data_IF_384164327363
#
_entry.id   IF_384164327363
#
_cell.length_a   1.000
_cell.length_b   1.000
_cell.length_c   1.000
_cell.angle_alpha   90.00
_cell.angle_beta   90.00
_cell.angle_gamma   90.00
#
_symmetry.space_group_name_H-M   'P 1'
#
loop_
_entity.id
_entity.type
_entity.pdbx_description
1 polymer ?
#
# COMPACT_ATOMS: atom_id res chain seq x y z
N UNK A 1 5.82 9.65 1.74
CA UNK A 1 4.97 8.06 1.54
C UNK A 1 6.58 7.41 1.36
N UNK A 2 7.36 7.77 0.35
CA UNK A 2 8.90 7.50 -0.02
C UNK A 2 9.60 7.54 1.40
N UNK A 3 9.92 8.25 1.87
CA UNK A 3 10.92 8.42 3.34
C UNK A 3 10.33 7.67 4.61
N UNK A 4 8.71 7.53 4.92
CA UNK A 4 8.43 6.61 5.46
C UNK A 4 8.97 4.78 5.03
N UNK A 5 8.81 4.25 3.98
CA UNK A 5 9.48 3.24 3.56
C UNK A 5 11.00 2.97 3.84
N UNK A 6 11.43 4.02 3.41
CA UNK A 6 12.88 4.08 3.96
C UNK A 6 12.98 3.90 5.08
N UNK A 7 12.61 4.71 5.89
CA UNK A 7 12.65 5.06 7.31
C UNK A 7 12.01 3.82 8.21
N UNK A 8 10.79 2.74 7.72
CA UNK A 8 10.39 1.51 8.22
C UNK A 8 11.74 0.55 8.07
N UNK A 9 12.86 0.28 7.50
CA UNK A 9 13.32 -0.53 7.13
C UNK A 9 12.84 -1.80 6.87
N UNK A 10 11.71 -2.15 6.39
CA UNK A 10 11.27 -3.10 6.27
C UNK A 10 10.84 -3.54 4.59
N UNK A 11 11.04 -4.47 4.13
CA UNK A 11 10.58 -5.52 2.98
C UNK A 11 9.64 -4.64 2.01
N UNK A 12 9.35 -4.03 0.83
CA UNK A 12 8.55 -3.93 0.19
C UNK A 12 7.89 -4.09 -1.32
N UNK A 13 7.17 -4.59 -1.96
CA UNK A 13 6.69 -4.48 -2.76
C UNK A 13 5.64 -2.96 -3.22
N UNK A 14 5.98 -2.09 -4.05
CA UNK A 14 4.92 -0.63 -4.13
C UNK A 14 4.89 -0.87 -6.20
N UNK A 15 3.28 -0.90 -6.25
CA UNK A 15 2.90 -0.64 -6.90
C UNK A 15 2.72 0.60 -7.53
N UNK A 16 3.51 1.72 -8.33
CA UNK A 16 3.13 3.05 -8.67
C UNK A 16 2.83 2.87 -10.07
N UNK A 17 1.27 3.33 -10.38
CA UNK A 17 0.74 3.18 -11.61
C UNK A 17 1.33 4.18 -12.64
N UNK A 18 1.51 4.37 -13.95
CA UNK A 18 2.02 5.16 -14.75
C UNK A 18 0.76 6.44 -14.51
N UNK A 19 0.97 8.02 -13.95
CA UNK A 19 0.43 8.70 -14.43
C UNK A 19 -0.32 9.29 -12.70
N UNK A 20 0.57 8.14 -11.63
CA UNK A 20 -0.21 8.28 -10.24
C UNK A 20 0.73 9.38 -9.59
N UNK A 21 1.98 9.79 -10.23
CA UNK A 21 2.49 11.00 -10.06
C UNK A 21 2.61 12.23 -10.54
N UNK A 22 1.60 13.20 -10.04
CA UNK A 22 1.69 13.62 -11.07
C UNK A 22 2.58 15.02 -11.41
N UNK A 23 3.08 14.75 -13.30
CA UNK A 23 4.05 15.48 -14.04
C UNK A 23 5.13 14.83 -13.69
N UNK A 24 4.67 13.13 -13.62
CA UNK A 24 5.81 12.22 -14.27
C UNK A 24 5.19 11.42 -15.22
N UNK A 25 5.90 10.49 -15.74
CA UNK A 25 5.30 9.72 -16.48
C UNK A 25 5.48 7.51 -15.32
N UNK A 26 6.49 7.82 -14.74
CA UNK A 26 6.33 7.04 -13.55
C UNK A 26 7.08 7.01 -12.26
N UNK A 27 8.63 7.07 -11.74
CA UNK A 27 8.63 6.67 -10.65
C UNK A 27 9.82 8.28 -10.83
N UNK A 28 10.37 9.08 -11.99
CA UNK A 28 10.40 9.89 -12.04
C UNK A 28 11.03 11.11 -11.09
N UNK A 29 9.61 11.51 -10.39
CA UNK A 29 9.82 12.10 -9.32
C UNK A 29 9.79 11.82 -8.18
N UNK A 30 10.28 10.89 -8.09
CA UNK A 30 10.61 9.57 -6.44
C UNK A 30 11.58 10.60 -6.21
N UNK A 31 11.69 11.47 -4.65
CA UNK A 31 12.49 11.86 -4.19
C UNK A 31 14.12 11.54 -4.39
N UNK A 32 14.78 12.32 -4.29
CA UNK A 32 16.32 11.97 -4.59
C UNK A 32 16.83 11.02 -3.59
N UNK A 33 17.56 10.09 -4.25
CA UNK A 33 18.44 8.81 -2.95
C UNK A 33 17.37 7.99 -2.44
N UNK A 34 16.22 7.76 -3.13
CA UNK A 34 15.06 7.09 -2.55
C UNK A 34 15.69 5.40 -2.82
N UNK A 35 16.03 5.84 -4.01
CA UNK A 35 16.04 4.43 -4.73
C UNK A 35 17.48 3.87 -3.96
N UNK A 36 18.33 4.55 -3.54
CA UNK A 36 19.84 4.05 -3.07
C UNK A 36 19.56 3.73 -1.74
N UNK A 37 18.55 4.56 -1.21
CA UNK A 37 18.45 3.80 0.85
C UNK A 37 17.11 3.20 0.82
N UNK A 38 17.00 2.67 -0.42
CA UNK A 38 15.79 1.29 0.49
C UNK A 38 16.35 0.00 -0.03
N UNK A 39 17.24 0.32 -1.56
CA UNK A 39 18.00 -0.75 -2.28
C UNK A 39 17.56 -1.80 -2.35
N UNK A 40 17.51 -3.07 -2.06
CA UNK A 40 17.37 -4.65 -2.69
C UNK A 40 15.90 -4.86 -1.83
N UNK A 41 15.78 -4.01 -0.64
CA UNK A 41 14.59 -4.50 0.16
C UNK A 41 13.35 -3.71 -0.50
N UNK A 42 13.51 -3.01 -1.97
CA UNK A 42 12.09 -2.53 -2.33
C UNK A 42 11.85 -3.54 -4.05
N UNK A 43 10.53 -3.52 -4.39
CA UNK A 43 10.45 -4.36 -5.69
C UNK A 43 9.18 -2.84 -5.68
N UNK A 44 9.67 -2.19 -6.78
CA UNK A 44 9.05 -1.25 -7.87
C UNK A 44 8.40 -1.52 -8.70
N UNK A 45 6.80 -1.82 -9.02
CA UNK A 45 6.18 -1.99 -10.48
C UNK A 45 5.41 -1.51 -10.91
N UNK A 46 4.31 -1.50 -12.16
CA UNK A 46 3.65 -0.80 -12.28
C UNK A 46 2.42 -1.20 -12.58
N UNK A 47 2.17 -3.05 -12.26
CA UNK A 47 1.21 -3.56 -12.17
C UNK A 47 1.80 -4.54 -11.35
N UNK A 48 0.79 -5.52 -10.19
CA UNK A 48 1.62 -6.93 -9.68
C UNK A 48 -0.38 -7.43 -9.82
N UNK A 49 0.13 -8.91 -9.93
CA UNK A 49 -1.01 -9.75 -9.30
C UNK A 49 -1.23 -9.65 -8.47
N UNK A 50 -2.20 -9.23 -7.71
CA UNK A 50 -2.91 -8.66 -6.38
C UNK A 50 -2.99 -10.01 -5.32
N UNK A 51 -3.95 -10.21 -6.12
CA UNK A 51 -4.28 -11.47 -5.15
C UNK A 51 -2.47 -12.53 -5.22
N UNK A 52 -2.33 -13.52 -6.30
CA UNK A 52 -1.08 -13.76 -6.00
C UNK A 52 -0.10 -13.05 -4.91
N UNK A 53 0.41 -11.92 -5.12
CA UNK A 53 0.79 -11.24 -4.31
C UNK A 53 0.38 -11.59 -2.72
N UNK A 54 -1.15 -11.64 -2.46
CA UNK A 54 -1.46 -11.32 -1.20
C UNK A 54 -1.76 -12.58 -0.75
N UNK A 55 -1.87 -14.13 -1.70
CA UNK A 55 -1.48 -15.28 -1.24
C UNK A 55 -0.06 -15.64 -0.69
N UNK A 56 0.85 -14.94 -0.65
CA UNK A 56 1.94 -14.98 -0.46
C UNK A 56 2.74 -15.04 0.88
N UNK A 57 3.07 -16.58 1.60
CA UNK A 57 3.46 -15.77 2.94
C UNK A 57 3.82 -15.21 3.47
N UNK A 58 5.17 -14.11 2.44
CA UNK A 58 5.90 -13.35 2.98
C UNK A 58 5.42 -12.08 3.16
N UNK A 59 4.17 -12.12 2.69
CA UNK A 59 3.19 -10.75 2.77
C UNK A 59 2.72 -10.61 3.74
N UNK A 60 3.19 -9.83 4.94
CA UNK A 60 3.01 -9.24 6.09
C UNK A 60 1.59 -8.17 6.16
N UNK A 61 1.27 -7.98 5.39
CA UNK A 61 0.66 -6.56 5.71
C UNK A 61 0.00 -5.74 4.20
N UNK A 62 -0.87 -5.34 4.05
CA UNK A 62 -1.48 -4.58 2.84
C UNK A 62 -1.47 -2.96 3.10
N UNK A 63 -0.73 -1.94 2.52
CA UNK A 63 -1.52 -0.70 2.74
C UNK A 63 -2.18 -0.35 1.34
N UNK A 64 -3.70 0.07 1.76
CA UNK A 64 -4.51 -0.11 0.77
C UNK A 64 -5.83 1.19 1.40
N UNK A 65 -6.10 1.89 -0.48
CA UNK A 65 -6.86 2.89 -0.11
C UNK A 65 -8.34 2.26 0.16
N UNK A 66 -8.52 0.89 0.48
CA UNK A 66 -9.41 0.81 1.14
C UNK A 66 -10.95 0.32 0.08
N UNK A 67 -10.46 0.59 -0.98
CA UNK A 67 -11.69 0.16 -2.30
C UNK A 67 -11.97 -1.36 -1.75
N UNK A 68 -13.36 -1.69 -2.17
CA UNK A 68 -14.36 -2.53 -1.83
C UNK A 68 -13.62 -4.04 -2.04
N UNK A 69 -12.97 -4.12 -3.45
CA UNK A 69 -12.41 -5.54 -4.05
C UNK A 69 -11.17 -5.71 -3.15
N UNK A 70 -9.74 -4.62 -2.80
CA UNK A 70 -8.55 -5.15 -2.43
C UNK A 70 -9.02 -5.46 -0.95
N UNK A 71 -9.92 -4.62 -0.59
CA UNK A 71 -10.52 -4.81 1.09
C UNK A 71 -10.82 -6.71 1.10
N UNK A 72 -11.75 -7.22 0.37
CA UNK A 72 -12.05 -8.07 0.01
C UNK A 72 -10.81 -9.53 0.49
N UNK A 73 -10.25 -9.41 -0.93
CA UNK A 73 -8.96 -9.53 -1.07
C UNK A 73 -8.46 -9.87 0.02
N UNK A 74 -7.56 -8.88 0.45
CA UNK A 74 -6.86 -8.62 2.12
C UNK A 74 -7.51 -9.49 2.94
N UNK A 75 -8.77 -9.62 3.38
CA UNK A 75 -9.46 -10.45 3.77
C UNK A 75 -9.69 -12.10 3.99
N UNK A 76 -9.96 -12.08 3.25
CA UNK A 76 -9.82 -13.88 1.69
C UNK A 76 -8.23 -14.23 2.36
N UNK A 77 -6.99 -13.59 2.13
CA UNK A 77 -5.96 -13.91 2.25
C UNK A 77 -5.40 -13.49 3.57
N UNK A 78 -6.09 -13.39 4.28
CA UNK A 78 -5.88 -13.06 5.87
C UNK A 78 -4.83 -12.00 6.10
N UNK A 79 -4.98 -11.20 5.16
CA UNK A 79 -3.59 -9.82 5.59
C UNK A 79 -4.02 -8.86 6.44
N UNK A 80 -3.53 -8.05 7.09
CA UNK A 80 -3.73 -6.96 7.80
C UNK A 80 -3.67 -5.77 7.01
N UNK A 81 -4.72 -4.87 7.24
CA UNK A 81 -4.41 -3.58 6.63
C UNK A 81 -3.76 -2.26 7.14
N UNK A 82 -2.86 -1.65 6.23
CA UNK A 82 -2.75 -0.14 6.88
C UNK A 82 -4.20 0.80 5.46
N UNK A 83 -4.75 1.20 6.28
CA UNK A 83 -5.99 2.20 6.10
C UNK A 83 -5.59 3.55 5.26
N UNK A 84 -5.27 3.76 4.43
CA UNK A 84 -5.41 5.41 3.84
C UNK A 84 -6.26 5.47 2.75
N UNK A 85 -7.34 6.08 3.24
CA UNK A 85 -8.56 5.62 2.25
C UNK A 85 -8.17 7.37 1.06
N UNK A 86 -8.83 7.23 -0.12
CA UNK A 86 -8.82 8.51 -0.77
C UNK A 86 -10.03 9.64 -1.33
N UNK A 87 -10.85 8.68 -1.72
CA UNK A 87 -12.42 8.95 -2.32
C UNK A 87 -13.45 8.04 -1.96
N UNK A 88 -14.70 8.41 -2.26
CA UNK A 88 -15.90 7.71 -1.96
C UNK A 88 -16.35 6.85 -0.84
N UNK A 89 -16.87 5.88 -0.70
CA UNK A 89 -17.00 4.60 -0.03
C UNK A 89 -15.62 4.41 1.00
N UNK A 90 -14.25 4.86 0.27
CA UNK A 90 -13.16 4.31 1.03
C UNK A 90 -13.00 4.75 2.50
N UNK A 91 -13.62 5.70 2.67
CA UNK A 91 -13.93 5.95 4.34
C UNK A 91 -14.49 5.09 4.96
N UNK A 92 -15.65 4.78 4.81
CA UNK A 92 -16.35 3.88 5.69
C UNK A 92 -15.60 2.65 5.85
N UNK A 93 -15.14 1.84 4.15
CA UNK A 93 -14.54 1.03 4.50
C UNK A 93 -13.72 0.96 5.34
N UNK A 94 -12.64 1.87 4.98
CA UNK A 94 -11.70 1.99 6.40
C UNK A 94 -11.76 1.59 7.71
N UNK A 95 -13.11 2.36 7.93
CA UNK A 95 -13.75 2.15 9.14
C UNK A 95 -14.32 0.79 9.65
N UNK A 96 -14.36 0.27 8.76
CA UNK A 96 -14.97 -1.10 9.13
C UNK A 96 -13.43 -2.00 9.37
N UNK A 97 -13.41 -2.12 8.44
CA UNK A 97 -11.63 -2.50 8.39
C UNK A 97 -10.94 -2.05 10.36
N UNK A 98 -10.68 -1.17 10.20
CA UNK A 98 -10.18 -0.73 11.67
C UNK A 98 -10.85 -0.34 12.76
N UNK A 99 -11.92 0.02 12.80
CA UNK A 99 -12.99 0.08 13.92
C UNK A 99 -13.91 -1.17 14.11
N UNK A 100 -14.41 -2.13 13.39
CA UNK A 100 -15.88 -2.98 13.44
C UNK A 100 -14.83 -4.39 13.71
N UNK A 101 -14.21 -4.56 12.43
CA UNK A 101 -13.55 -5.73 12.07
C UNK A 101 -12.19 -6.18 12.88
N UNK A 102 -11.43 -4.79 12.70
CA UNK A 102 -10.17 -4.57 14.10
C UNK A 102 -8.74 -5.46 13.22
N UNK A 103 -9.67 -5.54 11.81
CA UNK A 103 -8.70 -6.29 10.48
C UNK A 103 -7.01 -5.42 10.41
N UNK A 104 -7.47 -4.26 10.71
CA UNK A 104 -6.22 -3.21 10.20
C UNK A 104 -6.53 -2.14 11.12
N UNK A 105 -5.40 -0.81 10.65
CA UNK A 105 -5.08 0.51 11.02
C UNK A 105 -5.52 1.65 10.47
N UNK A 106 -6.43 2.46 10.61
CA UNK A 106 -6.47 3.62 9.81
C UNK A 106 -5.72 5.08 10.23
N UNK A 107 -4.54 5.31 9.62
CA UNK A 107 -3.82 6.30 9.83
C UNK A 107 -4.39 7.56 9.09
N UNK A 108 -4.58 8.35 10.38
CA UNK A 108 -5.26 9.48 10.08
C UNK A 108 -3.60 11.32 10.02
N UNK A 109 -3.57 11.39 9.07
CA UNK A 109 -2.42 12.61 9.17
C UNK A 109 -3.67 13.72 9.30
N UNK A 110 -3.28 14.02 10.56
CA UNK A 110 -3.67 15.29 11.50
C UNK A 110 -3.05 16.39 10.97
#
# INVERSE_FOLDING_TARGET
MAWGLTISRQPFLWVIRPGSICGSDWIELLPQGFLEAVGERSCIVKWAPQMEVLSHDAVGGLWSHCGWNSTLESISEGVPMLCRPCFSDQTVNARYVSQVWKLGYNWRMN
#
